data_IF_943795905535
#
_entry.id   IF_943795905535
#
_cell.length_a   1.000
_cell.length_b   1.000
_cell.length_c   1.000
_cell.angle_alpha   90.00
_cell.angle_beta   90.00
_cell.angle_gamma   90.00
#
_symmetry.space_group_name_H-M   'P 1'
#
loop_
_entity.id
_entity.type
_entity.pdbx_description
1 polymer ?
#
# COMPACT_ATOMS: atom_id res chain seq x y z
N UNK A 1 29.72 27.87 -0.45
CA UNK A 1 29.45 26.87 -1.72
C UNK A 1 29.41 25.91 -2.14
N UNK A 2 28.67 24.97 -1.28
CA UNK A 2 28.87 23.38 -1.48
C UNK A 2 27.92 22.60 -2.56
N UNK A 3 28.88 22.05 -3.16
CA UNK A 3 28.14 21.78 -4.39
C UNK A 3 27.08 20.00 -4.06
N UNK A 4 26.49 20.01 -3.38
CA UNK A 4 25.85 18.39 -3.16
C UNK A 4 25.31 17.86 -4.57
N UNK A 5 26.56 17.19 -4.95
CA UNK A 5 26.32 16.38 -5.69
C UNK A 5 26.49 15.08 -5.44
N UNK A 6 25.39 14.54 -4.84
CA UNK A 6 25.09 12.74 -4.42
C UNK A 6 23.88 12.30 -5.04
N UNK A 7 24.20 11.45 -5.92
CA UNK A 7 23.38 10.66 -6.84
C UNK A 7 22.44 9.83 -5.86
N UNK A 8 21.56 10.28 -5.04
CA UNK A 8 20.88 9.60 -4.48
C UNK A 8 20.02 8.43 -4.24
N UNK A 9 20.62 7.48 -4.67
CA UNK A 9 19.88 5.79 -5.29
C UNK A 9 18.42 6.51 -3.87
N UNK A 10 17.24 6.69 -3.69
CA UNK A 10 16.14 6.62 -3.48
C UNK A 10 16.12 5.29 -3.04
N UNK A 11 16.19 4.59 -1.89
CA UNK A 11 15.78 3.20 -1.59
C UNK A 11 14.58 2.77 -1.70
N UNK A 12 14.50 1.29 -2.04
CA UNK A 12 13.23 1.04 -2.26
C UNK A 12 11.76 1.18 -1.17
N UNK A 13 10.93 1.71 -1.52
CA UNK A 13 10.28 1.71 -0.25
C UNK A 13 9.46 1.22 0.31
N UNK A 14 8.85 0.91 1.80
CA UNK A 14 8.21 -0.64 2.29
C UNK A 14 6.55 0.30 1.58
N UNK A 15 5.53 -0.46 0.54
CA UNK A 15 4.27 -0.21 0.41
C UNK A 15 3.15 -0.78 1.52
N UNK A 16 2.24 -0.14 1.94
CA UNK A 16 1.06 -0.83 2.52
C UNK A 16 0.02 -0.58 1.65
N UNK A 17 -1.12 -1.12 1.36
CA UNK A 17 -2.63 -0.91 1.00
C UNK A 17 -3.62 -1.93 2.08
N UNK A 18 -5.02 -1.09 1.63
CA UNK A 18 -5.91 -2.09 2.48
C UNK A 18 -6.73 -1.77 1.58
N UNK A 19 -7.40 -3.20 1.41
CA UNK A 19 -8.99 -3.22 1.45
C UNK A 19 -10.01 -2.86 2.21
N UNK A 20 -11.37 -2.36 1.99
CA UNK A 20 -12.32 -1.64 2.64
C UNK A 20 -13.73 -2.58 2.13
N UNK A 21 -14.32 -2.29 3.40
CA UNK A 21 -15.75 -3.17 3.38
C UNK A 21 -16.70 -2.21 2.22
N UNK A 22 -15.41 -1.19 1.86
CA UNK A 22 -16.39 -0.05 0.51
C UNK A 22 -15.68 1.23 0.76
N UNK A 23 -16.70 2.31 -0.38
CA UNK A 23 -15.96 3.96 -0.52
C UNK A 23 -16.01 4.75 0.63
N UNK A 24 -17.16 4.73 1.06
CA UNK A 24 -17.29 5.53 2.15
C UNK A 24 -16.94 5.83 3.36
N UNK A 25 -17.19 6.90 4.05
CA UNK A 25 -16.13 7.44 5.86
C UNK A 25 -17.04 6.09 6.56
N UNK A 26 -18.12 5.39 6.25
CA UNK A 26 -18.20 4.56 7.02
C UNK A 26 -17.84 2.47 6.78
N UNK A 27 -17.22 3.06 6.17
CA UNK A 27 -16.16 1.58 5.66
C UNK A 27 -14.98 1.44 6.64
N UNK A 28 -14.69 0.41 7.00
CA UNK A 28 -13.72 -0.52 7.77
C UNK A 28 -12.59 -1.73 6.59
N UNK A 29 -11.59 -1.39 7.39
CA UNK A 29 -10.40 -2.74 6.64
C UNK A 29 -10.79 -3.79 6.75
N UNK A 30 -10.48 -4.43 5.63
CA UNK A 30 -11.00 -6.02 5.54
C UNK A 30 -9.65 -6.88 5.01
N UNK A 31 -9.07 -6.15 4.35
CA UNK A 31 -7.46 -6.66 4.06
C UNK A 31 -6.01 -5.73 4.56
N UNK A 32 -5.06 -5.67 4.47
CA UNK A 32 -3.77 -5.27 4.46
C UNK A 32 -3.11 -6.26 4.10
N UNK A 33 -2.14 -5.27 3.04
CA UNK A 33 -1.04 -5.90 2.44
C UNK A 33 0.15 -4.61 2.69
N UNK A 34 0.94 -5.42 2.61
CA UNK A 34 2.84 -4.70 2.81
C UNK A 34 4.03 -5.62 2.24
N UNK A 35 4.58 -4.45 1.21
CA UNK A 35 5.52 -5.16 0.73
C UNK A 35 6.58 -4.25 1.24
N UNK A 36 7.74 -4.88 1.92
CA UNK A 36 8.94 -4.12 2.43
C UNK A 36 10.15 -3.71 1.41
N UNK A 37 11.25 -3.03 1.70
CA UNK A 37 12.23 -2.72 0.76
C UNK A 37 13.13 -4.19 0.65
N UNK A 38 12.92 -5.04 1.37
CA UNK A 38 13.56 -6.31 1.05
C UNK A 38 12.89 -7.40 -0.29
N UNK A 39 11.40 -6.71 -0.65
CA UNK A 39 10.48 -7.98 -1.20
C UNK A 39 9.63 -8.95 -0.59
N UNK A 40 10.29 -8.75 1.07
CA UNK A 40 9.68 -9.92 1.96
C UNK A 40 7.56 -9.46 1.66
N UNK A 41 6.94 -9.87 1.96
CA UNK A 41 5.18 -9.73 1.96
C UNK A 41 4.55 -9.52 2.77
N UNK A 42 3.53 -9.19 3.61
CA UNK A 42 2.79 -9.29 5.03
C UNK A 42 1.48 -9.38 4.05
N UNK A 43 0.43 -9.88 4.29
CA UNK A 43 -1.15 -10.17 3.87
C UNK A 43 -1.74 -10.69 4.80
N UNK A 44 -2.58 -9.81 5.32
CA UNK A 44 -4.02 -10.56 6.18
C UNK A 44 -5.41 -10.09 5.79
N UNK A 45 -6.13 -10.79 5.79
CA UNK A 45 -7.77 -10.87 5.97
C UNK A 45 -8.15 -10.26 7.18
N UNK A 46 -8.90 -9.57 7.34
CA UNK A 46 -9.36 -8.89 8.84
C UNK A 46 -10.47 -9.28 9.02
N UNK A 47 -11.16 -9.89 10.05
CA UNK A 47 -12.14 -10.60 10.79
C UNK A 47 -13.08 -9.02 11.01
N UNK A 48 -14.27 -8.32 10.63
CA UNK A 48 -14.88 -7.32 11.06
C UNK A 48 -15.06 -7.48 12.56
N UNK A 49 -15.43 -6.45 13.18
CA UNK A 49 -15.78 -6.30 14.80
C UNK A 49 -17.34 -6.59 14.98
N UNK A 50 -17.85 -6.82 15.67
CA UNK A 50 -19.62 -6.77 15.86
C UNK A 50 -19.79 -5.72 15.21
N UNK A 51 -19.63 -4.46 15.80
CA UNK A 51 -20.07 -3.32 15.40
C UNK A 51 -20.07 -3.08 13.97
N UNK A 52 -18.97 -3.11 13.14
CA UNK A 52 -18.46 -3.26 11.89
C UNK A 52 -19.35 -4.04 10.67
N UNK A 53 -20.83 -3.22 10.48
CA UNK A 53 -21.82 -3.30 9.39
C UNK A 53 -21.89 -3.20 8.28
N UNK A 54 -21.43 -1.83 8.16
CA UNK A 54 -21.39 -1.57 6.78
C UNK A 54 -21.12 -2.48 5.41
N UNK A 55 -21.57 -2.58 4.29
CA UNK A 55 -20.74 -3.41 3.14
C UNK A 55 -21.66 -2.90 1.70
N UNK A 56 -20.29 -2.72 0.81
CA UNK A 56 -20.80 -2.22 -0.12
C UNK A 56 -20.51 -3.50 -1.26
N UNK A 57 -21.25 -3.75 -1.88
CA UNK A 57 -21.37 -4.73 -2.82
C UNK A 57 -20.45 -4.69 -4.17
N UNK A 58 -20.25 -3.51 -4.49
CA UNK A 58 -19.39 -2.91 -6.10
C UNK A 58 -18.29 -3.34 -5.24
N UNK A 59 -17.61 -2.82 -4.15
CA UNK A 59 -15.89 -3.18 -3.49
C UNK A 59 -16.07 -4.45 -3.35
N UNK A 60 -16.76 -5.70 -2.91
CA UNK A 60 -16.69 -7.12 -3.28
C UNK A 60 -16.31 -7.89 -4.36
N UNK A 61 -17.23 -6.91 -5.20
CA UNK A 61 -16.99 -7.59 -6.89
C UNK A 61 -15.28 -7.30 -7.52
N UNK A 62 -15.08 -5.69 -6.91
CA UNK A 62 -13.83 -5.39 -7.27
C UNK A 62 -12.98 -5.89 -6.56
N UNK A 63 -12.65 -6.17 -5.37
CA UNK A 63 -11.42 -7.17 -4.48
C UNK A 63 -11.86 -8.26 -4.96
N UNK A 64 -12.80 -8.64 -4.57
CA UNK A 64 -13.45 -10.58 -4.09
C UNK A 64 -13.34 -10.77 -3.16
N UNK A 65 -13.44 -10.55 -1.53
CA UNK A 65 -13.37 -10.82 -0.71
C UNK A 65 -14.68 -10.78 -0.48
N UNK A 66 -15.67 -11.63 0.63
CA UNK A 66 -16.69 -11.84 0.68
C UNK A 66 -16.47 -11.53 2.05
N UNK A 67 -18.01 -11.59 2.90
CA UNK A 67 -17.96 -10.90 4.02
C UNK A 67 -18.00 -12.58 5.01
N UNK A 68 -18.16 -13.67 4.31
CA UNK A 68 -18.36 -15.10 5.03
C UNK A 68 -16.63 -15.34 4.73
N UNK A 69 -16.21 -14.69 3.67
CA UNK A 69 -14.93 -15.50 3.42
C UNK A 69 -13.67 -14.62 4.56
N UNK A 70 -14.15 -13.56 5.43
CA UNK A 70 -13.88 -12.73 6.39
C UNK A 70 -14.19 -13.48 7.44
N UNK A 71 -15.10 -14.21 7.69
CA UNK A 71 -15.60 -14.68 8.99
C UNK A 71 -14.93 -16.04 9.09
N UNK A 72 -14.89 -16.72 8.30
CA UNK A 72 -14.30 -17.98 7.69
C UNK A 72 -12.47 -18.04 7.92
N UNK A 73 -12.08 -17.24 7.61
CA UNK A 73 -10.71 -16.60 6.95
C UNK A 73 -9.98 -15.75 7.84
N UNK A 74 -10.42 -14.48 8.17
CA UNK A 74 -9.92 -13.34 8.65
C UNK A 74 -9.60 -13.73 10.29
N UNK A 75 -8.53 -12.94 10.38
CA UNK A 75 -7.67 -12.98 11.84
C UNK A 75 -8.17 -11.60 12.63
N UNK A 76 -8.19 -12.15 13.52
CA UNK A 76 -8.73 -10.88 14.75
C UNK A 76 -8.01 -9.59 14.46
N UNK A 77 -8.59 -8.56 14.88
CA UNK A 77 -7.86 -6.81 14.44
C UNK A 77 -6.29 -6.56 15.21
N UNK A 78 -6.59 -7.58 16.61
CA UNK A 78 -5.36 -7.32 17.78
C UNK A 78 -4.21 -8.33 16.90
N UNK A 79 -4.59 -9.56 16.50
CA UNK A 79 -3.68 -10.52 16.00
C UNK A 79 -2.64 -9.86 14.65
N UNK A 80 -3.51 -8.93 14.05
CA UNK A 80 -3.36 -8.07 12.29
C UNK A 80 -2.07 -7.17 12.81
N UNK A 81 -2.68 -6.45 13.65
CA UNK A 81 -2.16 -4.82 14.40
C UNK A 81 -0.46 -5.32 15.24
N UNK A 82 -0.94 -6.64 15.73
CA UNK A 82 0.63 -7.42 16.31
C UNK A 82 1.27 -7.97 15.31
N UNK A 83 0.85 -8.31 14.39
CA UNK A 83 1.98 -8.87 12.87
C UNK A 83 2.39 -7.85 12.34
N UNK A 84 1.58 -6.56 12.02
CA UNK A 84 1.98 -5.67 11.59
C UNK A 84 3.45 -4.92 12.35
N UNK A 85 2.83 -4.45 13.45
CA UNK A 85 4.25 -4.06 14.29
C UNK A 85 5.20 -4.75 13.95
N UNK A 86 5.25 -6.15 14.27
CA UNK A 86 6.25 -7.05 14.37
C UNK A 86 6.67 -6.68 12.87
N UNK A 87 5.92 -6.23 11.78
CA UNK A 87 6.94 -6.62 10.87
C UNK A 87 7.49 -5.17 10.14
N UNK A 88 6.79 -4.27 10.26
CA UNK A 88 6.50 -2.94 10.41
C UNK A 88 7.73 -2.14 11.24
N UNK A 89 8.02 -2.66 12.87
CA UNK A 89 8.40 -1.90 13.85
C UNK A 89 9.60 -0.41 13.31
N UNK A 90 9.38 0.98 13.53
CA UNK A 90 10.32 1.58 13.71
C UNK A 90 10.45 2.38 12.26
N UNK A 91 9.41 1.73 11.22
CA UNK A 91 9.58 1.88 9.52
C UNK A 91 8.74 3.23 9.72
N UNK A 92 9.06 3.78 7.89
CA UNK A 92 7.68 4.75 8.03
C UNK A 92 7.39 3.77 6.03
N UNK A 93 6.28 4.04 6.90
CA UNK A 93 5.15 3.03 4.74
C UNK A 93 4.84 4.37 4.19
N UNK A 94 4.82 3.73 3.17
CA UNK A 94 4.02 4.57 1.94
C UNK A 94 2.85 3.96 1.57
N UNK A 95 1.70 4.71 1.38
CA UNK A 95 0.54 4.54 0.60
C UNK A 95 0.37 5.53 -0.77
N UNK A 96 -0.26 4.97 -1.96
CA UNK A 96 -0.70 6.09 -2.94
C UNK A 96 -2.41 6.10 -2.86
N UNK A 97 -3.13 5.70 -1.45
CA UNK A 97 -4.39 6.38 -1.52
C UNK A 97 -4.12 6.64 -0.07
N UNK A 98 -3.02 6.92 0.64
CA UNK A 98 -2.71 7.49 2.29
C UNK A 98 -4.24 7.69 3.10
N UNK A 99 -4.94 9.50 2.42
CA UNK A 99 -5.64 10.16 3.30
C UNK A 99 -6.73 8.56 3.70
N UNK A 100 -7.34 7.54 2.55
CA UNK A 100 -8.32 6.55 3.35
C UNK A 100 -7.23 5.40 4.00
N UNK A 101 -6.48 5.28 3.26
CA UNK A 101 -5.29 3.79 4.03
C UNK A 101 -5.20 3.96 5.24
N UNK A 102 -4.70 5.70 5.75
CA UNK A 102 -4.51 5.60 6.79
C UNK A 102 -5.24 5.80 8.18
N UNK A 103 -6.38 6.26 7.39
CA UNK A 103 -8.11 6.32 8.29
C UNK A 103 -8.56 5.20 8.41
N UNK A 104 -8.44 4.13 7.69
CA UNK A 104 -8.29 2.49 7.89
C UNK A 104 -7.62 1.78 8.80
N UNK A 105 -6.55 2.10 8.75
CA UNK A 105 -5.20 1.59 9.87
C UNK A 105 -5.53 2.09 11.13
N UNK A 106 -5.99 3.69 11.51
CA UNK A 106 -6.55 4.40 12.49
C UNK A 106 -7.54 3.44 13.24
N UNK A 107 -8.88 3.16 12.04
CA UNK A 107 -9.62 2.73 12.87
C UNK A 107 -9.71 0.80 13.37
N UNK A 108 -8.18 0.21 12.04
CA UNK A 108 -8.14 -1.37 12.74
C UNK A 108 -7.81 -0.98 14.01
N UNK A 109 -6.22 -0.11 14.20
CA UNK A 109 -5.40 -0.04 15.29
C UNK A 109 -6.27 0.01 16.62
N UNK A 110 -7.25 1.19 16.95
CA UNK A 110 -8.13 1.79 17.78
C UNK A 110 -9.08 0.22 18.06
N UNK A 111 -9.54 -0.50 17.03
CA UNK A 111 -10.49 -1.53 17.11
C UNK A 111 -9.49 -2.75 18.10
N UNK A 112 -8.52 -2.98 17.73
CA UNK A 112 -7.41 -3.89 18.35
C UNK A 112 -7.08 -3.30 19.41
N UNK A 113 -7.14 -2.12 19.95
CA UNK A 113 -6.73 -1.73 21.40
C UNK A 113 -5.33 -1.70 21.32
N UNK A 114 -4.64 -1.89 20.22
CA UNK A 114 -3.10 -1.67 20.11
C UNK A 114 -2.06 -0.35 19.58
N UNK A 115 -1.34 -0.02 20.54
CA UNK A 115 -0.69 1.00 20.09
C UNK A 115 0.27 1.23 18.29
N UNK A 116 0.10 1.56 17.44
CA UNK A 116 0.92 1.46 15.91
C UNK A 116 2.45 1.81 16.22
N UNK A 117 2.89 1.18 15.47
CA UNK A 117 4.59 1.41 16.01
C UNK A 117 5.36 1.78 14.66
N UNK A 118 4.31 2.08 13.91
CA UNK A 118 5.11 2.21 12.31
C UNK A 118 4.36 3.87 11.52
N UNK A 119 4.78 4.69 10.93
CA UNK A 119 4.23 5.69 10.86
C UNK A 119 3.99 5.66 8.98
N UNK A 120 2.54 5.70 8.56
CA UNK A 120 1.99 6.21 7.28
C UNK A 120 2.26 7.18 6.55
N UNK A 121 2.85 7.25 5.63
CA UNK A 121 2.81 8.59 4.73
C UNK A 121 2.59 8.64 3.53
N UNK A 122 2.10 9.68 2.78
CA UNK A 122 1.96 9.71 1.10
C UNK A 122 3.03 9.32 0.40
N UNK A 123 2.90 8.78 -1.00
CA UNK A 123 3.88 8.24 -1.88
C UNK A 123 4.56 9.21 -2.50
N UNK A 124 3.24 10.52 -2.58
CA UNK A 124 3.56 11.41 -3.40
C UNK A 124 4.96 12.25 -2.53
N UNK A 125 5.28 11.95 -1.31
CA UNK A 125 6.50 12.59 -0.52
C UNK A 125 7.78 12.30 -1.15
N UNK A 126 7.57 11.02 -1.85
CA UNK A 126 9.11 10.84 -2.09
C UNK A 126 8.87 10.49 -3.57
N UNK A 127 8.22 10.77 -4.12
CA UNK A 127 8.12 10.44 -5.84
C UNK A 127 8.94 12.42 -6.41
N UNK A 128 9.97 12.05 -7.63
CA UNK A 128 9.95 13.31 -8.08
C UNK A 128 8.86 13.93 -9.30
N UNK A 129 8.95 14.70 -9.80
CA UNK A 129 7.91 15.45 -11.13
C UNK A 129 8.51 14.75 -12.15
N UNK A 130 9.31 13.59 -12.57
CA UNK A 130 9.38 12.94 -13.84
C UNK A 130 8.49 11.60 -13.29
N UNK A 131 8.57 11.11 -11.97
CA UNK A 131 7.97 9.62 -11.96
C UNK A 131 6.32 10.10 -11.80
N UNK A 132 6.12 11.70 -10.77
CA UNK A 132 4.59 12.05 -10.90
C UNK A 132 4.13 12.02 -12.64
N UNK A 133 4.69 12.52 -13.12
CA UNK A 133 4.37 12.55 -14.49
C UNK A 133 4.11 11.05 -15.42
N UNK A 134 4.70 10.04 -15.02
CA UNK A 134 4.64 8.62 -15.53
C UNK A 134 3.94 7.81 -14.52
N UNK A 135 3.62 8.25 -13.63
CA UNK A 135 3.28 7.53 -12.35
C UNK A 135 1.41 6.20 -13.32
N UNK A 136 0.87 6.89 -13.18
CA UNK A 136 -0.84 6.94 -14.24
C UNK A 136 -0.27 5.74 -15.10
N UNK A 137 0.23 5.98 -16.05
CA UNK A 137 0.64 5.39 -17.26
C UNK A 137 1.20 4.35 -17.22
N UNK A 138 2.38 4.42 -16.12
CA UNK A 138 3.24 3.30 -15.82
C UNK A 138 2.59 2.24 -14.95
N UNK A 139 1.62 2.51 -13.98
CA UNK A 139 0.90 1.72 -12.80
C UNK A 139 -0.38 0.89 -14.30
N UNK A 140 -0.73 1.72 -14.65
CA UNK A 140 -1.88 1.05 -16.05
C UNK A 140 -1.58 0.02 -16.38
N UNK A 141 -0.26 0.04 -17.30
CA UNK A 141 0.88 -0.81 -18.45
C UNK A 141 1.24 -1.86 -17.54
N UNK A 142 1.38 -2.19 -16.09
CA UNK A 142 2.15 -2.98 -15.12
C UNK A 142 0.69 -3.43 -14.87
N UNK A 143 -0.78 -3.46 -14.86
CA UNK A 143 -1.55 -3.66 -14.27
C UNK A 143 -2.15 -4.39 -15.23
N UNK A 144 -2.19 -4.54 -16.46
CA UNK A 144 -2.79 -5.41 -17.26
C UNK A 144 -1.74 -6.34 -17.63
N UNK A 145 -0.23 -6.41 -16.97
CA UNK A 145 0.14 -7.38 -17.05
C UNK A 145 0.16 -8.49 -15.94
N UNK A 146 -0.28 -8.39 -15.24
CA UNK A 146 -0.93 -9.30 -14.13
C UNK A 146 -1.48 -9.91 -14.10
N UNK A 147 -1.42 -11.44 -14.06
CA UNK A 147 -2.42 -12.53 -14.18
C UNK A 147 -3.79 -12.62 -13.39
N UNK A 148 -3.74 -11.64 -12.43
CA UNK A 148 -5.01 -11.42 -11.36
C UNK A 148 -5.69 -10.31 -11.58
N UNK A 149 -6.76 -9.80 -11.86
CA UNK A 149 -7.43 -8.27 -12.28
C UNK A 149 -7.84 -7.83 -10.69
N UNK A 150 -8.13 -9.25 -9.84
CA UNK A 150 -8.46 -8.24 -8.77
C UNK A 150 -8.03 -7.73 -7.72
N UNK A 151 -8.54 -6.73 -7.04
CA UNK A 151 -7.79 -5.65 -5.69
C UNK A 151 -7.66 -6.25 -4.68
N UNK A 152 -6.19 -6.84 -4.66
CA UNK A 152 -5.73 -7.64 -3.03
C UNK A 152 -4.89 -6.89 -2.78
N UNK A 153 -4.60 -6.18 -1.37
CA UNK A 153 -4.37 -5.42 -0.77
C UNK A 153 -2.38 -5.94 -0.76
N UNK A 154 -2.10 -7.18 -0.80
CA UNK A 154 -0.84 -7.10 -1.27
C UNK A 154 0.07 -7.33 -2.46
N UNK A 155 -0.83 -7.66 -3.89
CA UNK A 155 -1.00 -7.67 -4.82
C UNK A 155 -1.05 -6.10 -5.78
N UNK A 156 -1.70 -5.18 -4.82
CA UNK A 156 -1.78 -3.53 -5.12
C UNK A 156 -0.63 -2.79 -4.20
N UNK A 157 -0.38 -3.41 -3.03
CA UNK A 157 0.91 -2.96 -2.66
C UNK A 157 2.66 -2.96 -3.39
N UNK A 158 2.49 -4.60 -3.78
CA UNK A 158 3.55 -4.56 -4.92
C UNK A 158 3.26 -3.62 -6.23
N UNK A 159 2.34 -3.92 -6.95
CA UNK A 159 2.20 -2.84 -8.01
C UNK A 159 2.90 -1.58 -7.78
N UNK A 160 2.26 -0.95 -6.67
CA UNK A 160 2.50 0.62 -6.76
C UNK A 160 4.29 0.24 -6.08
N UNK A 161 4.69 -0.73 -5.31
CA UNK A 161 6.38 -0.34 -5.41
C UNK A 161 6.87 -0.98 -6.72
N UNK A 162 6.36 -1.67 -7.74
CA UNK A 162 6.84 -1.63 -8.65
C UNK A 162 6.82 -0.39 -9.95
N UNK A 163 5.49 -0.09 -9.84
CA UNK A 163 5.69 1.40 -10.36
C UNK A 163 6.82 2.29 -10.29
N UNK A 164 6.94 2.22 -8.99
CA UNK A 164 7.60 3.42 -7.82
C UNK A 164 9.48 2.89 -8.80
N UNK A 165 9.93 1.74 -8.72
CA UNK A 165 11.08 1.00 -9.04
C UNK A 165 11.17 1.11 -10.44
N UNK A 166 10.08 1.16 -11.48
CA UNK A 166 10.01 1.19 -12.50
C UNK A 166 10.26 2.66 -13.35
N UNK A 167 9.50 3.86 -12.87
CA UNK A 167 9.24 4.87 -12.94
C UNK A 167 11.01 5.75 -12.43
N UNK A 168 11.34 4.89 -11.32
CA UNK A 168 12.89 5.57 -11.23
C UNK A 168 13.74 4.79 -11.88
N UNK A 169 13.67 3.61 -12.42
CA UNK A 169 14.98 3.63 -13.59
C UNK A 169 14.59 3.99 -14.60
N UNK A 170 13.29 4.78 -14.99
CA UNK A 170 13.36 5.29 -16.42
C UNK A 170 14.18 7.03 -15.88
N UNK A 171 13.71 7.68 -14.97
CA UNK A 171 14.36 8.68 -14.69
C UNK A 171 15.48 8.88 -14.94
N UNK A 172 16.57 7.54 -13.89
CA UNK A 172 18.00 7.17 -14.17
C UNK A 172 18.34 7.25 -15.83
N UNK A 173 17.57 6.30 -16.49
CA UNK A 173 18.23 6.42 -17.77
C UNK A 173 17.58 7.64 -18.97
N UNK A 174 16.74 8.63 -18.30
CA UNK A 174 16.61 9.82 -19.27
C UNK A 174 17.94 10.88 -18.83
N UNK A 175 18.06 10.18 -17.32
CA UNK A 175 19.52 11.80 -16.49
C UNK A 175 20.53 11.13 -17.20
N UNK A 176 20.85 10.20 -17.68
CA UNK A 176 22.30 9.64 -18.03
C UNK A 176 22.11 9.59 -19.89
N UNK A 177 21.59 9.81 -20.70
CA UNK A 177 21.11 10.20 -21.86
C UNK A 177 21.54 11.71 -22.48
N UNK A 178 20.60 12.40 -21.03
CA UNK A 178 21.08 13.71 -21.54
C UNK A 178 22.67 14.73 -20.86
N UNK A 179 23.02 13.74 -20.23
CA UNK A 179 24.96 13.60 -20.11
C UNK A 179 25.58 13.36 -21.16
N UNK A 180 25.01 12.82 -22.35
CA UNK A 180 25.90 12.21 -22.91
C UNK A 180 25.66 13.59 -24.15
N UNK A 181 24.98 14.29 -24.14
CA UNK A 181 24.36 15.31 -25.36
C UNK A 181 25.67 16.93 -24.68
#
# INVERSE_FOLDING_TARGET
MIKIGGQASVAIPTIIDVEASGFGSLSYPIEVGVINRSGNRFCSLIKPQSDWTHWDAQAESLHGISRQLLAEKGLSAQLVCQQLNQFLMGQVVYSDGWVVDDTWLIRLFDAAKVTKQFHVSSLEMILNETQMSLWHLTKDRLFQQMKEPRHRASSDAALIQNTFVTTQKICIENAKQSKVT
#
